data_IF_992341896876
#
_entry.id   IF_992341896876
#
_cell.length_a   1.000
_cell.length_b   1.000
_cell.length_c   1.000
_cell.angle_alpha   90.00
_cell.angle_beta   90.00
_cell.angle_gamma   90.00
#
_symmetry.space_group_name_H-M   'P 1'
#
loop_
_entity.id
_entity.type
_entity.pdbx_description
1 polymer ?
#
# COMPACT_ATOMS: atom_id res chain seq x y z
N UNK A 1 45.32 8.16 59.56
CA UNK A 1 45.16 9.07 57.87
C UNK A 1 43.69 8.36 57.54
N UNK A 2 42.86 9.62 57.64
CA UNK A 2 41.66 9.08 56.77
C UNK A 2 41.95 10.39 56.03
N UNK A 3 41.82 10.23 55.06
CA UNK A 3 41.39 11.31 53.56
C UNK A 3 40.02 11.00 53.34
N UNK A 4 39.34 12.30 53.64
CA UNK A 4 37.82 12.73 53.82
C UNK A 4 37.71 13.24 52.01
N UNK A 5 37.75 12.90 50.71
CA UNK A 5 37.84 13.59 49.45
C UNK A 5 36.56 14.73 49.75
N UNK A 6 36.63 15.44 49.98
CA UNK A 6 35.96 17.08 49.59
C UNK A 6 35.16 17.04 48.44
N UNK A 7 34.05 16.76 47.68
CA UNK A 7 33.51 17.46 46.50
C UNK A 7 33.15 18.07 46.31
N UNK A 8 33.47 19.19 45.76
CA UNK A 8 33.26 20.59 45.92
C UNK A 8 32.37 20.70 44.38
N UNK A 9 31.51 20.17 44.33
CA UNK A 9 30.42 20.77 43.59
C UNK A 9 30.24 22.26 43.60
N UNK A 10 30.87 23.16 42.20
CA UNK A 10 30.61 24.49 41.96
C UNK A 10 29.39 24.81 42.41
N UNK A 11 28.54 26.08 42.97
CA UNK A 11 27.84 26.51 43.29
C UNK A 11 27.16 27.09 41.63
N UNK A 12 28.28 27.86 41.00
CA UNK A 12 27.97 28.39 39.70
C UNK A 12 27.78 27.30 38.63
N UNK A 13 28.34 26.21 38.53
CA UNK A 13 27.59 25.31 37.43
C UNK A 13 26.21 24.54 38.19
N UNK A 14 25.76 24.36 39.10
CA UNK A 14 24.50 24.46 39.53
C UNK A 14 23.49 25.45 39.62
N UNK A 15 24.00 26.89 39.89
CA UNK A 15 23.19 28.26 39.36
C UNK A 15 23.20 27.94 38.07
N UNK A 16 23.84 28.36 37.29
CA UNK A 16 24.02 28.29 35.78
C UNK A 16 23.13 27.22 35.21
N UNK A 17 23.04 25.83 35.59
CA UNK A 17 21.85 24.99 34.99
C UNK A 17 20.67 25.27 35.55
N UNK A 18 20.20 26.08 36.80
CA UNK A 18 18.75 26.14 37.00
C UNK A 18 18.44 27.45 36.13
N UNK A 19 19.69 28.70 35.51
CA UNK A 19 19.09 29.96 35.37
C UNK A 19 18.63 29.70 33.58
N UNK A 20 19.65 28.56 32.92
CA UNK A 20 19.04 28.06 31.36
C UNK A 20 17.79 27.02 31.87
N UNK A 21 17.65 26.02 32.81
CA UNK A 21 16.31 25.55 32.92
C UNK A 21 15.51 26.81 32.91
N UNK A 22 15.38 27.64 33.83
CA UNK A 22 14.39 28.69 33.92
C UNK A 22 14.27 29.21 32.47
N UNK A 23 14.90 29.78 31.72
CA UNK A 23 15.41 30.47 30.70
C UNK A 23 14.35 29.37 29.31
N UNK A 24 14.55 28.28 29.35
CA UNK A 24 13.99 26.74 28.24
C UNK A 24 12.44 26.98 28.66
N UNK A 25 12.33 27.39 29.97
CA UNK A 25 10.98 27.11 30.30
C UNK A 25 10.40 28.06 30.22
N UNK A 26 10.58 29.32 30.66
CA UNK A 26 10.47 30.59 29.84
C UNK A 26 9.83 30.92 28.58
N UNK A 27 10.49 30.21 27.60
CA UNK A 27 10.80 30.51 26.21
C UNK A 27 9.61 29.56 25.67
N UNK A 28 8.98 28.59 25.94
CA UNK A 28 7.56 27.71 25.83
C UNK A 28 6.33 28.39 26.20
N UNK A 29 6.59 29.24 26.99
CA UNK A 29 5.46 30.01 27.61
C UNK A 29 5.49 31.30 26.86
N UNK A 30 5.89 31.91 26.40
CA UNK A 30 6.47 33.37 25.58
C UNK A 30 6.29 33.09 24.32
N UNK A 31 6.58 31.86 23.52
CA UNK A 31 6.28 31.69 22.21
C UNK A 31 5.20 30.98 22.15
N UNK A 32 4.33 30.11 23.02
CA UNK A 32 2.93 29.42 23.07
C UNK A 32 2.03 29.87 22.02
N UNK A 33 1.78 31.28 21.87
CA UNK A 33 0.67 31.61 21.35
C UNK A 33 1.58 31.38 19.78
N UNK A 34 2.42 32.13 19.18
CA UNK A 34 2.85 32.07 17.99
C UNK A 34 3.18 30.89 17.63
N UNK A 35 3.81 30.22 18.07
CA UNK A 35 3.61 28.34 18.17
C UNK A 35 2.40 27.77 17.64
N UNK A 36 0.83 28.29 18.52
CA UNK A 36 -0.40 27.45 18.20
C UNK A 36 -0.82 27.78 16.91
N UNK A 37 -0.55 29.39 16.65
CA UNK A 37 -0.88 29.85 15.28
C UNK A 37 -0.09 29.37 14.25
N UNK A 38 1.39 28.89 14.05
CA UNK A 38 1.96 28.13 13.19
C UNK A 38 1.64 26.83 13.39
N UNK A 39 1.07 25.79 14.48
CA UNK A 39 0.95 24.82 14.65
C UNK A 39 -0.45 24.39 13.58
N UNK A 40 -1.26 25.29 13.57
CA UNK A 40 -2.67 25.43 12.44
C UNK A 40 -1.86 25.50 11.05
N UNK A 41 -1.17 26.61 10.86
CA UNK A 41 -0.52 26.80 9.41
C UNK A 41 0.07 25.45 8.69
N UNK A 42 0.66 24.76 9.63
CA UNK A 42 1.08 23.38 9.22
C UNK A 42 0.10 22.69 9.37
N UNK A 43 -0.20 22.33 10.09
CA UNK A 43 -1.39 21.31 9.53
C UNK A 43 -2.32 21.60 8.49
N UNK A 44 -2.47 22.62 8.06
CA UNK A 44 -3.50 23.35 7.17
C UNK A 44 -2.52 22.76 5.44
N UNK A 45 -1.24 22.88 5.69
CA UNK A 45 -0.09 22.63 4.82
C UNK A 45 -0.39 20.70 4.51
N UNK A 46 0.06 20.29 6.09
CA UNK A 46 0.17 18.77 5.80
C UNK A 46 -1.29 18.07 5.12
N UNK A 47 -2.77 18.73 5.06
CA UNK A 47 -3.84 17.82 4.98
C UNK A 47 -3.67 18.47 3.37
N UNK A 48 -3.74 19.59 2.75
CA UNK A 48 -3.27 19.71 1.39
C UNK A 48 -2.59 18.29 1.06
N UNK A 49 -1.37 18.37 1.61
CA UNK A 49 -0.13 17.36 0.94
C UNK A 49 -0.96 15.85 1.18
N UNK A 50 -1.96 15.55 1.98
CA UNK A 50 -2.58 14.24 1.94
C UNK A 50 -3.62 14.37 0.67
N UNK A 51 -4.27 15.54 1.08
CA UNK A 51 -5.35 15.54 0.05
C UNK A 51 -4.38 15.11 -1.35
N UNK A 52 -3.79 15.97 -1.95
CA UNK A 52 -3.16 15.69 -3.10
C UNK A 52 -2.44 14.35 -2.93
N UNK A 53 -2.19 13.39 -2.53
CA UNK A 53 -1.40 11.97 -2.38
C UNK A 53 -2.41 11.20 -2.30
N UNK A 54 -3.64 11.63 -1.79
CA UNK A 54 -4.94 10.66 -1.82
C UNK A 54 -5.82 10.74 -3.22
N UNK A 55 -5.99 12.37 -3.98
CA UNK A 55 -6.10 12.32 -5.63
C UNK A 55 -5.23 11.52 -6.61
N UNK A 56 -4.02 11.34 -5.82
CA UNK A 56 -3.23 10.75 -6.81
C UNK A 56 -3.81 9.07 -6.50
N UNK A 57 -3.80 8.73 -5.49
CA UNK A 57 -3.64 7.49 -5.57
C UNK A 57 -5.52 7.13 -6.38
N UNK A 58 -6.55 7.76 -6.07
CA UNK A 58 -7.07 7.48 -6.55
C UNK A 58 -7.25 7.33 -7.97
N UNK A 59 -6.70 8.31 -8.62
CA UNK A 59 -6.25 7.98 -10.16
C UNK A 59 -5.54 6.90 -10.65
N UNK A 60 -4.52 6.55 -9.58
CA UNK A 60 -3.82 5.11 -10.13
C UNK A 60 -4.44 3.51 -9.66
N UNK A 61 -5.58 3.82 -9.00
CA UNK A 61 -6.33 2.49 -8.23
C UNK A 61 -6.97 2.22 -9.20
N UNK A 62 -8.09 3.29 -9.58
CA UNK A 62 -9.14 3.37 -10.41
C UNK A 62 -9.16 2.67 -12.21
N UNK A 63 -8.08 2.80 -12.69
CA UNK A 63 -7.70 2.51 -14.13
C UNK A 63 -7.10 1.08 -14.48
N UNK A 64 -6.08 1.59 -13.59
CA UNK A 64 -5.04 0.01 -13.93
C UNK A 64 -4.17 -0.83 -12.63
N UNK A 65 -5.58 -1.27 -12.38
CA UNK A 65 -5.51 -2.64 -11.33
C UNK A 65 -4.02 -2.34 -10.40
N UNK A 66 -4.03 -1.29 -9.88
CA UNK A 66 -2.75 -1.11 -9.06
C UNK A 66 -3.45 -0.63 -7.09
N UNK A 67 -2.44 -1.07 -6.40
CA UNK A 67 -3.11 -0.69 -5.24
C UNK A 67 -1.86 0.07 -4.67
N UNK A 68 -2.75 1.11 -3.81
CA UNK A 68 -1.97 2.12 -2.85
C UNK A 68 -0.69 0.70 -1.81
N UNK A 69 0.36 1.77 -2.02
CA UNK A 69 1.93 1.27 -1.71
C UNK A 69 1.50 1.34 0.18
N UNK A 70 2.02 0.11 0.73
CA UNK A 70 1.81 0.00 2.36
C UNK A 70 2.45 1.56 2.70
N UNK A 71 4.02 1.77 2.34
CA UNK A 71 4.16 3.38 2.78
C UNK A 71 2.89 4.67 2.60
N UNK A 72 2.71 4.81 1.54
CA UNK A 72 1.16 5.47 1.38
C UNK A 72 0.43 5.20 2.63
N UNK A 73 -0.35 3.90 2.75
CA UNK A 73 -1.21 3.83 3.94
C UNK A 73 -0.49 3.85 5.13
N UNK A 74 0.30 3.75 5.38
CA UNK A 74 0.84 3.94 7.00
C UNK A 74 0.93 5.36 7.23
N UNK A 75 1.69 6.07 6.02
CA UNK A 75 1.61 7.70 6.16
C UNK A 75 0.16 8.46 6.56
N UNK A 76 -0.69 8.02 5.37
CA UNK A 76 -2.02 8.55 5.93
C UNK A 76 -2.80 8.24 7.51
N UNK A 77 -2.36 6.69 7.75
CA UNK A 77 -2.68 6.74 9.22
C UNK A 77 -1.97 7.71 9.82
N UNK A 78 -0.64 7.86 10.10
CA UNK A 78 -0.40 8.60 11.08
C UNK A 78 -0.40 10.31 10.59
N UNK A 79 -0.94 10.68 9.55
CA UNK A 79 -1.48 12.04 9.40
C UNK A 79 -2.88 12.40 9.89
N UNK A 80 -3.90 11.24 9.94
CA UNK A 80 -5.31 10.91 10.76
C UNK A 80 -4.92 11.20 12.19
N UNK A 81 -4.21 10.37 12.46
CA UNK A 81 -3.62 10.79 14.04
C UNK A 81 -2.64 11.97 14.51
N UNK A 82 -1.84 12.39 13.42
CA UNK A 82 -1.13 13.61 14.36
C UNK A 82 -2.74 14.73 14.05
N UNK A 83 -3.69 14.44 12.70
CA UNK A 83 -5.06 15.64 13.23
C UNK A 83 -5.72 15.32 14.80
N UNK A 84 -5.67 14.20 14.89
CA UNK A 84 -6.80 13.84 16.03
C UNK A 84 -5.92 14.29 17.23
N UNK A 85 -4.21 14.33 17.41
CA UNK A 85 -3.76 14.78 18.63
C UNK A 85 -3.65 16.56 18.32
N UNK A 86 -4.00 17.11 17.41
CA UNK A 86 -4.23 18.73 17.36
C UNK A 86 -5.41 18.94 17.95
N UNK A 87 -6.46 18.05 17.24
CA UNK A 87 -7.72 18.40 17.55
C UNK A 87 -7.57 18.69 19.65
N UNK A 88 -7.05 17.11 20.10
CA UNK A 88 -6.88 17.58 21.64
C UNK A 88 -6.37 18.48 22.27
N UNK A 89 -5.11 19.21 21.21
CA UNK A 89 -4.69 20.06 22.12
C UNK A 89 -5.06 21.16 22.28
N UNK A 90 -6.01 21.79 21.10
CA UNK A 90 -6.87 22.50 20.74
C UNK A 90 -7.84 22.34 22.29
N UNK A 91 -8.42 21.49 22.60
CA UNK A 91 -9.81 21.27 23.30
C UNK A 91 -8.54 21.46 24.29
N UNK A 92 -7.63 20.81 25.02
CA UNK A 92 -6.77 21.02 26.33
C UNK A 92 -6.65 22.67 26.60
N UNK A 93 -6.27 23.54 25.28
CA UNK A 93 -6.31 25.00 25.37
C UNK A 93 -7.31 26.01 25.85
N UNK A 94 -8.24 25.43 25.24
CA UNK A 94 -9.87 25.92 25.29
C UNK A 94 -10.50 25.91 27.22
N UNK A 95 -10.12 24.65 27.12
CA UNK A 95 -11.05 23.95 28.67
C UNK A 95 -9.76 24.88 29.38
N UNK A 96 -8.29 24.94 29.36
CA UNK A 96 -7.77 25.73 30.51
C UNK A 96 -7.93 27.34 29.88
N UNK A 97 -8.38 28.27 28.93
CA UNK A 97 -8.66 28.89 28.78
C UNK A 97 -9.72 29.65 29.92
N UNK A 98 -10.81 28.88 29.33
CA UNK A 98 -12.13 29.01 29.94
C UNK A 98 -11.89 29.16 32.14
N UNK A 99 -11.06 28.36 32.56
CA UNK A 99 -10.77 28.37 33.92
C UNK A 99 -10.54 29.27 34.46
N UNK A 100 -9.26 30.38 33.34
CA UNK A 100 -8.30 31.80 33.61
C UNK A 100 -9.80 32.52 34.15
N UNK A 101 -11.13 32.62 33.46
CA UNK A 101 -12.07 33.62 33.53
C UNK A 101 -13.02 33.62 35.33
N UNK A 102 -12.36 32.40 36.13
CA UNK A 102 -13.32 32.02 37.21
C UNK A 102 -12.63 32.54 38.52
N UNK A 103 -11.68 33.53 38.74
CA UNK A 103 -11.00 33.16 39.72
C UNK A 103 -9.42 33.79 39.92
N UNK A 104 -9.11 34.95 39.99
CA UNK A 104 -7.82 35.39 40.23
C UNK A 104 -6.90 35.08 41.22
N UNK A 105 -5.93 33.88 40.61
CA UNK A 105 -4.56 33.89 41.41
C UNK A 105 -3.35 32.78 40.18
N UNK A 106 -2.35 33.33 40.31
CA UNK A 106 -1.63 33.08 39.46
C UNK A 106 -0.32 32.02 40.17
N UNK A 107 -0.88 31.01 39.82
CA UNK A 107 0.61 29.46 39.92
C UNK A 107 0.33 28.55 39.50
N UNK A 108 -0.62 27.75 38.97
CA UNK A 108 -0.95 26.59 38.25
C UNK A 108 -0.58 27.25 36.85
N UNK A 109 -0.85 28.21 35.88
CA UNK A 109 -0.95 28.69 35.01
C UNK A 109 0.10 28.54 34.31
N UNK A 110 1.98 28.70 34.64
CA UNK A 110 2.87 28.62 34.01
C UNK A 110 3.53 26.90 34.04
N UNK A 111 3.03 26.04 34.89
CA UNK A 111 3.42 24.74 34.61
C UNK A 111 2.38 24.20 33.57
N UNK A 112 1.47 24.75 33.14
CA UNK A 112 0.56 23.91 32.53
C UNK A 112 0.93 24.34 31.25
N UNK A 113 0.91 25.81 30.91
CA UNK A 113 1.59 26.55 30.04
C UNK A 113 2.60 26.24 29.22
N UNK A 114 3.75 25.64 30.23
CA UNK A 114 5.06 24.98 29.70
C UNK A 114 4.87 23.46 29.37
N UNK A 115 3.60 23.02 29.46
CA UNK A 115 3.49 21.74 29.47
C UNK A 115 3.05 21.33 28.18
N UNK A 116 2.29 22.19 27.73
CA UNK A 116 1.33 22.59 26.44
C UNK A 116 2.19 23.21 25.73
N UNK A 117 3.24 23.99 25.70
CA UNK A 117 3.97 24.61 24.85
C UNK A 117 5.09 23.85 24.40
N UNK A 118 5.46 22.75 25.50
CA UNK A 118 6.24 21.74 25.00
C UNK A 118 5.76 20.67 23.80
N UNK A 119 4.13 20.19 24.37
CA UNK A 119 3.27 19.25 23.36
C UNK A 119 3.17 20.04 22.26
N UNK A 120 3.01 21.56 22.03
CA UNK A 120 2.61 22.10 20.56
C UNK A 120 4.06 21.90 20.05
N UNK A 121 5.14 22.43 20.20
CA UNK A 121 6.52 22.12 20.36
C UNK A 121 7.14 21.02 19.18
N UNK A 122 6.64 19.97 20.41
CA UNK A 122 6.57 18.75 19.68
C UNK A 122 5.94 17.84 18.49
N UNK A 123 4.64 18.43 18.49
CA UNK A 123 3.86 18.47 17.66
C UNK A 123 3.93 18.99 16.28
N UNK A 124 4.44 20.33 16.26
CA UNK A 124 4.91 20.78 15.51
C UNK A 124 6.09 20.06 14.45
N UNK A 125 7.18 19.46 15.25
CA UNK A 125 8.24 18.84 14.31
C UNK A 125 7.88 17.60 14.13
N UNK A 126 6.91 16.87 14.46
CA UNK A 126 5.97 15.91 14.03
C UNK A 126 5.43 16.08 12.39
N UNK A 127 4.35 17.30 12.54
CA UNK A 127 3.68 17.36 11.66
C UNK A 127 5.03 18.06 9.97
N UNK A 128 5.66 18.69 10.62
CA UNK A 128 6.97 18.74 9.63
C UNK A 128 7.90 17.61 9.05
N UNK A 129 7.49 16.44 9.86
CA UNK A 129 8.06 15.43 9.44
C UNK A 129 7.73 14.96 8.85
N UNK A 130 6.05 14.25 8.84
CA UNK A 130 4.87 13.81 7.98
C UNK A 130 4.90 14.44 6.75
N UNK A 131 4.97 16.16 7.14
CA UNK A 131 4.99 16.59 5.54
C UNK A 131 6.00 16.65 4.79
N UNK A 132 7.37 16.44 4.73
CA UNK A 132 8.53 16.12 4.36
C UNK A 132 8.80 14.54 3.94
N UNK A 133 7.60 13.46 4.83
CA UNK A 133 7.61 12.17 3.65
C UNK A 133 6.43 11.87 3.44
N UNK A 134 5.35 13.36 2.89
CA UNK A 134 4.67 12.81 2.40
C UNK A 134 5.14 13.38 0.40
N UNK A 135 5.96 13.18 0.15
CA UNK A 135 6.72 13.67 -1.21
C UNK A 135 6.82 12.02 -1.49
N UNK A 136 5.80 11.71 -1.97
CA UNK A 136 6.09 10.49 -2.59
C UNK A 136 5.98 10.34 -4.30
N UNK A 137 6.98 9.81 -4.79
CA UNK A 137 7.52 9.64 -6.12
C UNK A 137 6.19 8.82 -6.93
N UNK A 138 6.06 7.85 -6.20
CA UNK A 138 5.12 6.43 -6.44
C UNK A 138 4.28 6.59 -5.35
N UNK A 139 2.72 6.18 -6.01
CA UNK A 139 1.49 6.27 -4.95
C UNK A 139 0.79 5.37 -4.79
N UNK A 140 1.03 4.01 -6.09
CA UNK A 140 0.87 2.57 -6.17
C UNK A 140 1.42 1.91 -6.62
N UNK A 141 1.51 0.64 -7.14
CA UNK A 141 2.18 -0.50 -7.06
C UNK A 141 1.29 -1.21 -8.01
N UNK A 142 1.48 -1.86 -9.20
CA UNK A 142 1.10 -2.89 -10.38
C UNK A 142 0.54 -4.01 -9.05
N UNK A 143 -1.00 -4.48 -9.17
CA UNK A 143 -1.07 -5.82 -8.53
C UNK A 143 -0.50 -6.85 -9.56
N UNK A 144 -0.04 -7.65 -9.26
CA UNK A 144 0.62 -8.80 -9.52
C UNK A 144 -0.54 -9.25 -10.55
N UNK A 145 -0.77 -9.62 -11.73
CA UNK A 145 -1.79 -10.43 -12.57
C UNK A 145 -2.22 -11.81 -11.80
N UNK A 146 -3.45 -12.13 -11.38
CA UNK A 146 -3.81 -13.22 -10.84
C UNK A 146 -3.08 -14.34 -11.53
N UNK A 147 -3.00 -15.51 -11.05
CA UNK A 147 -2.58 -16.67 -11.63
C UNK A 147 -3.18 -17.47 -12.63
N UNK A 148 -4.86 -16.90 -12.53
CA UNK A 148 -5.44 -17.47 -13.76
C UNK A 148 -6.82 -16.50 -13.57
N UNK A 149 -7.50 -16.12 -14.68
CA UNK A 149 -8.51 -15.46 -15.44
C UNK A 149 -9.73 -16.06 -15.00
N UNK A 150 -10.64 -15.61 -14.53
CA UNK A 150 -11.91 -16.38 -14.25
C UNK A 150 -12.82 -16.15 -15.62
N UNK A 151 -13.29 -17.34 -16.44
CA UNK A 151 -14.17 -17.54 -17.26
C UNK A 151 -15.18 -17.64 -16.55
N UNK A 152 -16.59 -16.35 -17.27
CA UNK A 152 -18.10 -16.68 -17.11
C UNK A 152 -18.33 -18.04 -17.55
N UNK A 153 -19.01 -19.23 -16.44
CA UNK A 153 -19.81 -20.37 -16.68
C UNK A 153 -21.38 -19.89 -16.62
N UNK A 154 -21.88 -21.08 -17.05
CA UNK A 154 -23.60 -21.27 -16.73
C UNK A 154 -23.24 -21.81 -15.43
N UNK A 155 -24.26 -21.70 -13.69
CA UNK A 155 -24.04 -21.93 -12.74
C UNK A 155 -24.60 -23.33 -12.80
N UNK A 156 -25.41 -24.24 -13.63
CA UNK A 156 -25.35 -25.10 -13.26
C UNK A 156 -25.12 -26.20 -14.40
N UNK A 157 -24.00 -26.77 -14.31
CA UNK A 157 -23.45 -27.90 -15.28
C UNK A 157 -23.52 -29.39 -14.89
N UNK A 158 -23.66 -30.30 -15.05
CA UNK A 158 -24.22 -31.91 -14.70
C UNK A 158 -23.67 -32.45 -15.96
N UNK A 159 -22.87 -33.78 -15.40
CA UNK A 159 -22.58 -35.00 -16.11
C UNK A 159 -21.61 -35.04 -16.96
N UNK A 160 -20.38 -33.87 -16.49
CA UNK A 160 -19.09 -33.97 -16.92
C UNK A 160 -17.79 -34.04 -15.74
N UNK A 161 -18.93 -34.63 -14.37
CA UNK A 161 -17.65 -34.58 -13.20
C UNK A 161 -16.63 -35.39 -13.80
N UNK A 162 -17.01 -36.77 -13.75
CA UNK A 162 -16.17 -38.11 -14.35
C UNK A 162 -15.07 -37.46 -15.14
N UNK A 163 -15.35 -37.00 -16.29
CA UNK A 163 -13.78 -36.30 -17.13
C UNK A 163 -13.20 -35.45 -16.46
N UNK A 164 -13.91 -34.32 -15.79
CA UNK A 164 -13.19 -33.34 -15.10
C UNK A 164 -12.26 -34.09 -14.03
N UNK A 165 -12.56 -35.12 -13.23
CA UNK A 165 -11.90 -35.89 -12.36
C UNK A 165 -10.94 -36.24 -12.47
N UNK A 166 -10.82 -36.72 -13.98
CA UNK A 166 -9.97 -37.76 -14.89
C UNK A 166 -8.94 -36.24 -15.21
N UNK A 167 -9.34 -35.37 -16.25
CA UNK A 167 -8.38 -34.00 -16.01
C UNK A 167 -7.90 -33.63 -14.95
N UNK A 168 -8.33 -33.57 -14.22
CA UNK A 168 -7.80 -32.54 -12.93
C UNK A 168 -6.58 -33.30 -12.33
N UNK A 169 -6.54 -34.57 -12.72
CA UNK A 169 -6.18 -35.63 -11.93
C UNK A 169 -4.68 -36.02 -12.66
N UNK A 170 -4.62 -35.85 -14.16
CA UNK A 170 -3.74 -36.09 -15.12
C UNK A 170 -3.11 -34.43 -14.83
N UNK A 171 -3.68 -33.29 -14.85
CA UNK A 171 -2.63 -32.29 -14.55
C UNK A 171 -1.40 -32.08 -13.39
N UNK A 172 -2.20 -33.01 -12.43
CA UNK A 172 -0.93 -33.13 -11.41
C UNK A 172 0.07 -34.25 -11.82
N UNK A 173 -0.02 -35.01 -12.70
CA UNK A 173 1.14 -35.98 -12.91
C UNK A 173 2.07 -35.21 -13.60
N UNK A 174 3.30 -35.25 -13.12
CA UNK A 174 4.11 -34.20 -14.22
C UNK A 174 4.59 -35.42 -15.06
N UNK A 175 4.34 -36.39 -15.56
CA UNK A 175 4.47 -37.31 -16.61
C UNK A 175 3.73 -36.61 -17.83
N UNK A 176 2.75 -36.23 -17.43
CA UNK A 176 1.84 -35.78 -18.88
C UNK A 176 2.34 -34.18 -19.08
N UNK A 177 3.07 -34.03 -20.73
CA UNK A 177 3.23 -32.48 -20.71
C UNK A 177 1.60 -32.09 -22.26
N UNK A 178 0.76 -33.15 -22.45
CA UNK A 178 0.12 -32.73 -23.12
C UNK A 178 -1.77 -33.01 -23.04
N UNK A 179 -2.52 -32.49 -22.87
CA UNK A 179 -3.71 -32.95 -22.72
C UNK A 179 -4.83 -33.36 -23.87
N UNK A 180 -5.03 -34.16 -24.60
CA UNK A 180 -6.34 -33.99 -25.75
C UNK A 180 -7.78 -34.01 -25.29
N UNK A 181 -8.24 -33.39 -25.47
CA UNK A 181 -10.00 -33.48 -25.41
C UNK A 181 -10.64 -33.38 -26.61
N UNK A 182 -11.27 -35.03 -26.78
CA UNK A 182 -11.88 -35.41 -28.41
C UNK A 182 -13.28 -35.75 -28.03
N UNK A 183 -13.87 -35.58 -29.31
CA UNK A 183 -15.55 -36.07 -29.28
C UNK A 183 -16.07 -34.96 -30.17
N UNK A 184 -17.76 -35.62 -30.62
CA UNK A 184 -18.95 -34.74 -31.13
C UNK A 184 -19.00 -33.35 -30.61
N UNK A 185 -18.83 -32.48 -31.51
CA UNK A 185 -19.69 -30.97 -31.55
C UNK A 185 -20.74 -31.13 -30.26
N UNK A 186 -20.44 -30.21 -29.55
CA UNK A 186 -21.70 -29.91 -28.39
C UNK A 186 -21.54 -30.99 -26.90
N UNK A 187 -20.62 -31.54 -26.95
CA UNK A 187 -20.59 -32.28 -25.96
C UNK A 187 -20.29 -31.64 -25.00
N UNK A 188 -19.47 -30.35 -24.96
CA UNK A 188 -19.26 -29.62 -23.42
C UNK A 188 -17.69 -30.01 -23.35
N UNK A 189 -17.18 -30.00 -24.35
CA UNK A 189 -15.27 -29.73 -24.24
C UNK A 189 -15.10 -28.46 -24.07
N UNK A 190 -15.46 -27.37 -24.08
CA UNK A 190 -14.69 -26.57 -23.92
C UNK A 190 -15.14 -25.61 -22.85
N UNK A 191 -16.39 -26.29 -22.22
CA UNK A 191 -17.05 -25.67 -21.28
C UNK A 191 -16.65 -26.51 -19.72
N UNK A 192 -16.08 -28.23 -20.24
CA UNK A 192 -14.85 -28.70 -19.52
C UNK A 192 -14.25 -28.00 -19.29
N UNK A 193 -13.19 -27.92 -20.17
CA UNK A 193 -11.67 -27.04 -19.90
C UNK A 193 -12.05 -25.22 -19.09
N UNK A 194 -13.49 -24.93 -19.35
CA UNK A 194 -13.57 -23.50 -18.33
C UNK A 194 -14.13 -23.76 -16.92
N UNK A 195 -14.70 -25.13 -17.06
CA UNK A 195 -14.41 -25.48 -15.39
C UNK A 195 -13.39 -25.85 -14.75
N UNK A 196 -12.40 -26.08 -15.26
CA UNK A 196 -10.63 -26.51 -14.90
C UNK A 196 -9.61 -25.20 -14.75
N UNK A 197 -9.97 -24.32 -15.70
CA UNK A 197 -9.40 -22.92 -15.61
C UNK A 197 -9.83 -22.23 -14.47
N UNK A 198 -11.02 -22.43 -14.05
CA UNK A 198 -11.82 -21.65 -13.06
C UNK A 198 -11.70 -22.38 -11.73
N UNK A 199 -11.41 -23.74 -11.49
CA UNK A 199 -10.77 -24.28 -10.27
C UNK A 199 -9.07 -23.69 -9.83
N UNK A 200 -8.34 -23.64 -10.80
CA UNK A 200 -7.10 -23.22 -9.77
C UNK A 200 -7.19 -21.73 -9.77
N UNK A 201 -8.82 -21.21 -9.82
CA UNK A 201 -9.09 -19.85 -8.38
C UNK A 201 -8.94 -20.24 -7.39
N UNK A 202 -9.80 -21.37 -6.43
CA UNK A 202 -10.07 -22.14 -5.74
C UNK A 202 -8.89 -23.10 -4.70
N UNK A 203 -8.32 -23.54 -5.68
CA UNK A 203 -7.32 -24.67 -5.52
C UNK A 203 -5.71 -24.13 -5.51
N UNK A 204 -5.18 -24.00 -4.18
CA UNK A 204 -4.06 -23.95 -4.28
C UNK A 204 -3.01 -24.95 -5.32
N UNK A 205 -2.36 -24.43 -6.40
CA UNK A 205 -1.50 -25.00 -6.95
C UNK A 205 -0.43 -24.60 -7.50
N UNK A 206 0.62 -25.36 -7.90
CA UNK A 206 2.27 -24.93 -8.12
C UNK A 206 2.53 -24.48 -9.89
N UNK A 207 1.77 -23.79 -10.20
CA UNK A 207 1.81 -23.22 -11.77
C UNK A 207 1.66 -21.38 -11.38
N UNK A 208 2.92 -20.86 -11.71
CA UNK A 208 2.68 -19.46 -11.85
C UNK A 208 1.70 -18.60 -12.87
N UNK A 209 1.59 -19.25 -13.95
CA UNK A 209 0.16 -18.95 -14.51
C UNK A 209 -0.55 -19.59 -15.43
N UNK A 210 -1.98 -19.73 -15.57
CA UNK A 210 -2.67 -20.87 -16.44
C UNK A 210 -3.27 -19.45 -17.26
N UNK A 211 -2.90 -19.95 -18.92
CA UNK A 211 -3.43 -19.04 -19.95
C UNK A 211 -4.64 -19.95 -20.77
N UNK A 212 -5.09 -18.81 -20.83
CA UNK A 212 -6.42 -19.26 -22.03
C UNK A 212 -6.09 -18.94 -22.87
N UNK A 213 -6.38 -19.23 -24.60
CA UNK A 213 -6.47 -18.91 -25.62
C UNK A 213 -7.26 -19.73 -26.33
N UNK A 214 -8.35 -18.78 -26.99
CA UNK A 214 -9.24 -19.13 -27.90
C UNK A 214 -8.79 -19.21 -29.37
N UNK A 215 -8.64 -20.84 -29.88
CA UNK A 215 -8.13 -20.79 -31.41
C UNK A 215 -9.46 -21.15 -32.54
N UNK A 216 -9.56 -20.20 -33.28
CA UNK A 216 -10.55 -20.63 -34.07
C UNK A 216 -10.16 -20.87 -35.59
N UNK A 217 -10.74 -21.47 -36.72
CA UNK A 217 -10.60 -22.04 -37.67
C UNK A 217 -9.46 -20.82 -38.41
N UNK A 218 -10.08 -19.12 -38.21
CA UNK A 218 -9.48 -17.91 -39.28
C UNK A 218 -8.70 -17.37 -37.76
N UNK A 219 -8.04 -17.43 -37.05
CA UNK A 219 -6.75 -16.78 -36.51
C UNK A 219 -5.90 -16.99 -36.69
N UNK A 220 -5.33 -15.30 -36.73
CA UNK A 220 -3.92 -15.38 -37.11
C UNK A 220 -2.81 -15.45 -35.86
N UNK A 221 -1.77 -16.28 -36.38
CA UNK A 221 -0.68 -16.39 -35.12
C UNK A 221 -0.12 -15.56 -34.40
N UNK A 222 -0.50 -14.01 -35.14
CA UNK A 222 -0.36 -12.78 -34.21
C UNK A 222 -1.40 -12.61 -32.90
N UNK A 223 -2.38 -13.11 -33.18
CA UNK A 223 -3.42 -13.04 -32.33
C UNK A 223 -3.24 -13.79 -30.84
N UNK A 224 -2.61 -15.10 -31.26
CA UNK A 224 -2.44 -15.82 -30.50
C UNK A 224 -1.15 -15.14 -29.91
N UNK A 225 -0.47 -14.93 -29.82
CA UNK A 225 0.94 -14.42 -29.26
C UNK A 225 0.81 -13.01 -28.70
N UNK A 226 -0.27 -12.22 -29.19
CA UNK A 226 -1.16 -11.47 -28.24
C UNK A 226 -2.00 -11.74 -26.75
N UNK A 227 -2.30 -12.60 -27.17
CA UNK A 227 -3.23 -13.11 -26.01
C UNK A 227 -1.99 -13.94 -24.80
N UNK A 228 -1.22 -14.81 -25.26
CA UNK A 228 -0.11 -15.29 -24.72
C UNK A 228 0.61 -14.11 -23.67
N UNK A 229 1.09 -13.08 -24.59
CA UNK A 229 1.87 -12.30 -23.91
C UNK A 229 1.09 -10.73 -23.53
N UNK A 230 0.01 -10.56 -23.69
CA UNK A 230 -0.53 -9.88 -22.63
C UNK A 230 -1.23 -10.63 -21.16
N UNK A 231 -0.78 -12.06 -21.00
CA UNK A 231 -1.32 -12.91 -19.83
C UNK A 231 0.05 -12.74 -19.16
N UNK A 232 1.59 -13.18 -19.76
CA UNK A 232 2.79 -13.14 -19.04
C UNK A 232 3.22 -11.80 -19.18
N UNK A 233 2.33 -9.98 -19.07
CA UNK A 233 2.71 -9.02 -18.56
C UNK A 233 3.80 -8.38 -19.61
N UNK A 234 3.78 -8.92 -20.89
CA UNK A 234 4.82 -8.15 -21.94
C UNK A 234 3.92 -7.00 -22.44
N UNK A 235 2.85 -7.09 -22.22
CA UNK A 235 1.64 -6.07 -23.10
C UNK A 235 2.04 -4.68 -22.69
N UNK A 236 2.99 -4.31 -23.73
CA UNK A 236 3.37 -2.09 -23.70
C UNK A 236 3.27 -1.99 -25.06
N UNK A 237 3.75 -0.73 -25.55
CA UNK A 237 4.06 0.24 -26.61
C UNK A 237 4.73 -1.03 -27.40
N UNK A 238 6.14 -1.60 -26.80
CA UNK A 238 7.40 -1.80 -27.60
C UNK A 238 6.86 -3.49 -27.88
N UNK A 239 5.92 -3.44 -27.55
CA UNK A 239 5.51 -5.48 -27.77
C UNK A 239 4.46 -5.09 -28.65
N UNK A 240 3.45 -4.22 -29.08
CA UNK A 240 2.79 -3.93 -30.16
C UNK A 240 3.27 -3.76 -31.97
N UNK A 241 4.63 -3.23 -31.73
CA UNK A 241 5.33 -3.05 -32.82
C UNK A 241 6.36 -4.09 -32.94
N UNK A 242 6.74 -5.21 -32.18
CA UNK A 242 7.58 -6.12 -32.51
C UNK A 242 6.67 -7.08 -33.52
N UNK A 243 8.06 -7.75 -34.41
CA UNK A 243 7.24 -8.74 -35.13
C UNK A 243 7.34 -9.86 -34.45
N UNK A 244 6.50 -11.10 -35.35
CA UNK A 244 5.98 -12.58 -34.73
C UNK A 244 7.36 -13.52 -34.18
N UNK A 245 8.23 -12.77 -34.69
CA UNK A 245 9.52 -14.43 -33.90
C UNK A 245 10.18 -13.30 -32.97
N UNK A 246 10.30 -12.22 -33.00
CA UNK A 246 10.31 -11.33 -31.35
C UNK A 246 9.83 -11.62 -30.96
N UNK A 247 8.52 -11.61 -30.84
CA UNK A 247 7.24 -11.91 -30.05
C UNK A 247 7.47 -13.38 -29.44
N UNK A 248 7.78 -14.24 -30.40
CA UNK A 248 7.78 -15.97 -30.07
C UNK A 248 9.44 -15.96 -29.16
N UNK A 249 10.34 -15.01 -29.34
CA UNK A 249 11.59 -15.37 -28.50
C UNK A 249 11.13 -15.10 -27.18
N UNK A 250 10.85 -13.59 -27.17
CA UNK A 250 10.09 -13.40 -25.76
C UNK A 250 9.48 -13.68 -25.01
N UNK A 251 7.91 -14.67 -25.30
CA UNK A 251 7.23 -15.47 -24.78
C UNK A 251 8.22 -17.08 -24.24
N UNK A 252 8.89 -17.65 -25.41
CA UNK A 252 10.14 -18.63 -24.90
C UNK A 252 11.06 -17.94 -23.76
N UNK A 253 11.23 -16.98 -23.56
CA UNK A 253 12.14 -16.32 -22.59
C UNK A 253 11.15 -16.51 -21.31
N UNK A 254 10.20 -15.70 -21.09
CA UNK A 254 9.16 -15.80 -19.98
C UNK A 254 8.94 -17.25 -19.49
N UNK A 255 8.44 -18.39 -20.83
CA UNK A 255 7.83 -19.45 -20.34
C UNK A 255 8.62 -20.45 -19.63
N UNK A 256 9.76 -20.57 -20.22
CA UNK A 256 10.94 -21.22 -20.01
C UNK A 256 11.52 -21.30 -18.82
N UNK A 257 10.91 -20.30 -17.70
CA UNK A 257 11.15 -20.10 -16.51
C UNK A 257 10.25 -20.46 -15.78
N UNK A 258 9.09 -20.60 -16.19
CA UNK A 258 7.59 -20.94 -15.32
C UNK A 258 7.14 -22.15 -15.41
N UNK A 259 6.62 -22.70 -14.71
CA UNK A 259 5.24 -23.78 -14.72
C UNK A 259 3.86 -22.92 -15.04
N UNK A 260 3.36 -23.73 -16.23
CA UNK A 260 2.21 -22.81 -16.64
C UNK A 260 1.48 -24.20 -17.44
N UNK A 261 0.69 -23.82 -17.62
CA UNK A 261 -0.99 -24.32 -18.33
C UNK A 261 -1.37 -23.53 -19.35
N UNK A 262 -1.40 -24.06 -20.47
CA UNK A 262 -2.27 -23.51 -21.80
C UNK A 262 -3.31 -24.29 -21.80
N UNK A 263 -4.45 -23.55 -22.48
CA UNK A 263 -6.25 -24.37 -22.52
C UNK A 263 -6.06 -23.77 -23.74
N UNK A 264 -6.06 -24.52 -24.45
CA UNK A 264 -6.46 -24.52 -26.49
C UNK A 264 -7.71 -24.40 -26.16
N UNK A 265 -9.00 -23.53 -26.37
CA UNK A 265 -10.40 -23.86 -26.99
C UNK A 265 -10.80 -23.64 -28.75
#
# INVERSE_FOLDING_TARGET
MGNICSVSISCDAIFSRCVQCFITKASYISQLEDNLVRLQSELQKLIHTRNDVLSRVIFDERPLKMKRTEQVQDWLLKVQAAENKVAELQQFKDKETQKLCLGGYCSNNCKSSYNLGKRVHKMLQELTTLKTEGDFKNVAEKIPDAPVDEIPIHPTIIGLQSTFDKVWTCLGDQQAGIIGLYGMGGVGKTTLLTQINNKFLDTPNDFDVVIWVVVSKDQKLEMIQEAIGKRIGLWDDSWKTKRLEEKASDIFKVLSQKRFVMEES
#
